data_IF_171261895989
#
_entry.id   IF_171261895989
#
_cell.length_a   1.000
_cell.length_b   1.000
_cell.length_c   1.000
_cell.angle_alpha   90.00
_cell.angle_beta   90.00
_cell.angle_gamma   90.00
#
_symmetry.space_group_name_H-M   'P 1'
#
loop_
_entity.id
_entity.type
_entity.pdbx_description
1 polymer ?
#
# COMPACT_ATOMS: atom_id res chain seq x y z
N UNK A 1 -48.90 19.89 -9.59
CA UNK A 1 -47.84 20.86 -8.88
C UNK A 1 -47.53 20.01 -7.47
N UNK A 2 -46.49 19.55 -7.32
CA UNK A 2 -45.87 18.86 -6.61
C UNK A 2 -45.02 19.67 -5.45
N UNK A 3 -45.40 19.42 -4.29
CA UNK A 3 -44.84 20.21 -2.76
C UNK A 3 -43.66 19.70 -2.04
N UNK A 4 -42.73 19.91 -2.30
CA UNK A 4 -41.45 19.02 -1.39
C UNK A 4 -41.11 19.82 -0.71
N UNK A 5 -41.15 19.49 0.88
CA UNK A 5 -40.70 20.20 2.11
C UNK A 5 -39.08 20.03 2.11
N UNK A 6 -38.26 21.50 2.06
CA UNK A 6 -37.26 21.34 2.18
C UNK A 6 -37.14 21.18 4.00
N UNK A 7 -36.06 20.12 4.50
CA UNK A 7 -36.00 19.82 6.37
C UNK A 7 -35.00 20.81 6.38
N UNK A 8 -35.32 22.08 7.02
CA UNK A 8 -33.96 23.02 7.66
C UNK A 8 -33.37 21.82 8.87
N UNK A 9 -32.12 21.73 8.46
CA UNK A 9 -31.43 21.07 9.86
C UNK A 9 -30.57 22.12 10.34
N UNK A 10 -30.94 22.37 11.76
CA UNK A 10 -30.32 23.60 12.27
C UNK A 10 -29.16 22.70 13.09
N UNK A 11 -27.87 23.23 12.70
CA UNK A 11 -26.44 23.01 13.51
C UNK A 11 -26.26 23.63 14.85
N UNK A 12 -26.64 23.46 15.75
CA UNK A 12 -26.08 23.20 17.17
C UNK A 12 -24.63 23.29 17.12
N UNK A 13 -23.91 23.90 17.13
CA UNK A 13 -22.63 24.48 17.59
C UNK A 13 -22.28 25.08 19.04
N UNK A 14 -22.16 24.15 20.26
CA UNK A 14 -21.87 24.60 21.37
C UNK A 14 -20.30 25.02 21.27
N UNK A 15 -19.98 25.86 22.00
CA UNK A 15 -18.62 27.26 21.93
C UNK A 15 -17.33 25.73 22.38
N UNK A 16 -16.28 25.97 21.14
CA UNK A 16 -14.68 26.44 21.89
C UNK A 16 -14.54 27.50 21.00
N UNK A 17 -14.34 29.07 22.11
CA UNK A 17 -13.65 30.07 20.85
C UNK A 17 -11.59 29.63 20.36
N UNK A 18 -11.95 30.35 18.98
CA UNK A 18 -10.76 30.50 19.03
C UNK A 18 -10.01 30.25 17.00
N UNK A 19 -10.17 31.94 17.00
CA UNK A 19 -9.43 32.52 15.41
C UNK A 19 -9.90 32.28 14.06
N UNK A 20 -10.51 33.31 13.60
CA UNK A 20 -10.80 33.82 12.20
C UNK A 20 -9.41 33.19 11.21
N UNK A 21 -10.26 32.83 9.95
CA UNK A 21 -9.05 33.35 8.70
C UNK A 21 -10.50 33.61 7.87
N UNK A 22 -10.00 34.21 6.98
CA UNK A 22 -11.05 35.26 6.41
C UNK A 22 -11.28 34.81 5.21
N UNK A 23 -12.77 34.76 4.31
CA UNK A 23 -12.73 34.70 3.02
C UNK A 23 -11.48 35.79 2.17
N UNK A 24 -11.56 35.17 0.67
CA UNK A 24 -10.84 36.01 -0.08
C UNK A 24 -11.93 35.76 -1.43
N UNK A 25 -12.38 36.48 -1.69
CA UNK A 25 -12.65 36.63 -3.51
C UNK A 25 -11.91 37.25 -4.49
N UNK A 26 -12.13 37.12 -5.46
CA UNK A 26 -12.26 37.34 -6.78
C UNK A 26 -10.85 38.12 -7.26
N UNK A 27 -9.60 37.89 -8.29
CA UNK A 27 -9.83 38.93 -9.43
C UNK A 27 -8.92 37.90 -10.47
N UNK A 28 -9.69 37.55 -12.02
CA UNK A 28 -9.27 37.42 -13.07
C UNK A 28 -8.87 39.24 -13.99
N UNK A 29 -7.73 39.20 -14.03
CA UNK A 29 -7.67 40.07 -15.65
C UNK A 29 -5.91 39.92 -15.80
N UNK A 30 -6.07 39.22 -16.91
CA UNK A 30 -4.82 38.88 -18.15
C UNK A 30 -4.21 40.29 -18.38
N UNK A 31 -2.56 39.85 -18.57
CA UNK A 31 -2.16 40.59 -19.91
C UNK A 31 -0.71 39.71 -19.69
N UNK A 32 -0.69 39.25 -21.16
CA UNK A 32 0.59 38.71 -21.94
C UNK A 32 1.34 39.75 -22.46
N UNK A 33 2.98 39.98 -21.70
CA UNK A 33 3.59 40.36 -22.84
C UNK A 33 5.34 39.84 -22.10
N UNK A 34 6.08 39.56 -23.24
CA UNK A 34 7.54 38.80 -23.12
C UNK A 34 8.54 39.27 -22.56
N UNK A 35 9.48 38.60 -22.20
CA UNK A 35 10.68 38.62 -22.03
C UNK A 35 11.60 39.60 -22.12
N UNK A 36 12.71 39.70 -20.87
CA UNK A 36 13.79 40.24 -20.81
C UNK A 36 14.36 40.53 -19.62
N UNK A 37 15.76 39.52 -19.08
CA UNK A 37 16.72 39.47 -18.64
C UNK A 37 17.04 40.05 -17.37
N UNK A 38 17.37 39.94 -16.58
CA UNK A 38 18.13 40.05 -15.64
C UNK A 38 18.45 39.59 -13.88
N UNK A 39 19.30 38.47 -13.83
CA UNK A 39 19.46 38.40 -12.20
C UNK A 39 20.45 38.74 -11.18
N UNK A 40 20.82 39.19 -10.18
CA UNK A 40 20.38 38.06 -8.82
C UNK A 40 19.73 39.25 -7.78
N UNK A 41 19.34 38.21 -6.83
CA UNK A 41 19.94 37.57 -5.88
C UNK A 41 18.28 37.17 -4.57
N UNK A 42 18.85 36.27 -4.03
CA UNK A 42 18.60 35.47 -2.93
C UNK A 42 17.59 36.45 -1.60
N UNK A 43 16.32 35.57 -2.12
CA UNK A 43 16.20 35.78 -0.44
C UNK A 43 14.91 34.42 -0.28
N UNK A 44 15.48 33.31 0.80
CA UNK A 44 15.37 32.63 1.20
C UNK A 44 13.89 32.50 1.51
N UNK A 45 12.77 31.79 0.86
CA UNK A 45 11.80 31.21 1.53
C UNK A 45 11.81 29.44 1.70
N UNK A 46 11.97 29.20 2.78
CA UNK A 46 11.53 27.82 2.82
C UNK A 46 10.70 27.61 3.43
N UNK A 47 9.40 27.42 1.92
CA UNK A 47 8.70 27.06 2.64
C UNK A 47 8.61 25.48 2.13
N UNK A 48 8.79 24.04 2.94
CA UNK A 48 8.82 22.79 2.42
C UNK A 48 7.81 22.65 1.75
N UNK A 49 8.20 22.48 0.20
CA UNK A 49 7.18 21.75 -0.52
C UNK A 49 7.12 20.49 -0.11
N UNK A 50 5.90 20.33 1.05
CA UNK A 50 5.58 18.84 1.48
C UNK A 50 5.80 18.09 -0.14
N UNK A 51 6.84 17.15 -0.26
CA UNK A 51 7.65 16.56 -1.56
C UNK A 51 5.51 15.77 -1.82
N UNK A 52 5.48 16.26 -2.96
CA UNK A 52 4.47 15.20 -3.63
C UNK A 52 4.88 13.31 -3.16
N UNK A 53 5.09 12.57 -2.22
CA UNK A 53 5.66 11.74 -1.99
C UNK A 53 4.77 10.81 -2.30
N UNK A 54 4.49 10.53 -3.62
CA UNK A 54 4.25 9.50 -3.89
C UNK A 54 3.18 8.21 -3.57
N UNK A 55 1.64 8.99 -3.81
CA UNK A 55 0.67 7.92 -3.21
C UNK A 55 0.66 6.52 -4.01
N UNK A 56 1.28 6.42 -4.80
CA UNK A 56 1.77 4.98 -5.61
C UNK A 56 2.37 3.67 -4.33
N UNK A 57 3.17 4.15 -3.27
CA UNK A 57 3.58 3.13 -2.10
C UNK A 57 2.76 3.54 -1.47
N UNK A 58 1.48 3.91 -1.22
CA UNK A 58 0.57 3.84 0.28
C UNK A 58 -0.26 2.36 0.13
N UNK A 59 0.42 1.67 -0.38
CA UNK A 59 -0.58 0.20 -0.01
C UNK A 59 0.50 -0.71 0.81
N UNK A 60 0.08 -1.29 1.77
CA UNK A 60 1.15 -1.70 2.55
C UNK A 60 0.27 -3.29 2.50
N UNK A 61 1.59 -4.29 2.43
CA UNK A 61 1.42 -5.63 2.14
C UNK A 61 2.27 -6.56 3.46
N UNK A 62 1.41 -7.15 3.78
CA UNK A 62 2.05 -8.10 5.17
C UNK A 62 2.04 -9.65 5.06
N UNK A 63 2.87 -10.36 5.46
CA UNK A 63 2.67 -11.95 5.86
C UNK A 63 2.29 -12.03 6.87
N UNK A 64 1.34 -12.58 7.54
CA UNK A 64 1.21 -12.76 9.02
C UNK A 64 1.17 -13.86 9.31
N UNK A 65 1.28 -15.33 8.33
CA UNK A 65 1.79 -16.45 8.74
C UNK A 65 2.14 -17.02 7.30
N UNK A 66 3.28 -18.00 7.41
CA UNK A 66 4.23 -18.49 8.16
C UNK A 66 4.81 -17.00 9.26
N UNK A 67 5.21 -17.00 10.32
CA UNK A 67 5.73 -15.87 11.10
C UNK A 67 7.68 -16.35 10.30
N UNK A 68 7.70 -15.07 10.46
CA UNK A 68 9.63 -14.83 10.69
C UNK A 68 10.29 -15.79 10.97
N UNK A 69 11.28 -16.53 10.90
CA UNK A 69 11.77 -18.18 11.44
C UNK A 69 11.20 -18.96 11.46
N UNK A 70 10.09 -18.84 11.43
CA UNK A 70 9.10 -19.89 11.40
C UNK A 70 10.04 -21.58 10.65
N UNK A 71 9.40 -22.84 11.19
CA UNK A 71 10.13 -23.92 11.34
C UNK A 71 9.06 -24.86 10.99
N UNK A 72 8.46 -25.32 9.61
CA UNK A 72 7.74 -26.26 8.95
C UNK A 72 8.11 -27.43 8.57
N UNK A 73 6.56 -28.51 9.16
CA UNK A 73 7.36 -29.78 8.92
C UNK A 73 7.11 -30.10 7.24
N UNK A 74 8.18 -30.86 6.76
CA UNK A 74 8.41 -30.85 5.11
C UNK A 74 7.11 -31.88 4.70
N UNK A 75 6.67 -32.08 3.20
CA UNK A 75 5.66 -32.35 3.04
C UNK A 75 4.19 -32.27 3.38
N UNK A 76 4.08 -31.10 4.30
CA UNK A 76 2.97 -30.40 4.75
C UNK A 76 2.22 -29.62 3.82
N UNK A 77 1.02 -29.43 3.83
CA UNK A 77 0.32 -28.17 3.16
C UNK A 77 0.31 -27.07 4.22
N UNK A 78 0.95 -25.88 3.06
CA UNK A 78 1.48 -24.52 4.12
C UNK A 78 0.32 -23.50 3.99
N UNK A 79 -0.35 -23.15 4.89
CA UNK A 79 -1.03 -22.05 4.62
C UNK A 79 -0.52 -20.80 4.92
N UNK A 80 -0.28 -19.98 3.94
CA UNK A 80 0.07 -18.16 3.73
C UNK A 80 -1.00 -17.51 3.71
N UNK A 81 -0.66 -16.27 4.66
CA UNK A 81 -1.81 -15.49 5.44
C UNK A 81 -1.33 -14.13 5.32
N UNK A 82 -2.23 -13.33 4.96
CA UNK A 82 -1.31 -11.80 5.43
C UNK A 82 -2.46 -10.78 5.40
N UNK A 83 -2.16 -9.48 5.35
CA UNK A 83 -2.72 -8.38 4.98
C UNK A 83 -2.69 -7.36 3.68
N UNK A 84 -3.61 -7.26 2.99
CA UNK A 84 -3.06 -6.21 1.78
C UNK A 84 -4.27 -5.03 1.70
N UNK A 85 -4.17 -4.53 0.28
CA UNK A 85 -5.33 -3.65 -0.35
C UNK A 85 -6.14 -4.18 -0.36
N UNK A 86 -7.44 -4.24 0.23
CA UNK A 86 -8.62 -4.56 -0.18
C UNK A 86 -9.17 -4.88 -2.08
N UNK A 87 -9.92 -5.71 -2.75
CA UNK A 87 -9.84 -6.13 -3.76
C UNK A 87 -8.72 -6.32 -4.70
N UNK A 88 -7.27 -5.81 -4.08
CA UNK A 88 -5.99 -6.04 -4.89
C UNK A 88 -5.58 -7.68 -5.18
N UNK A 89 -4.53 -7.82 -5.95
CA UNK A 89 -4.13 -9.12 -6.38
C UNK A 89 -2.89 -9.32 -5.10
N UNK A 90 -2.38 -10.21 -4.78
CA UNK A 90 -0.87 -10.59 -4.30
C UNK A 90 -0.29 -11.28 -4.95
N UNK A 91 0.72 -11.43 -5.11
CA UNK A 91 1.89 -12.42 -6.12
C UNK A 91 2.85 -12.82 -4.78
N UNK A 92 2.71 -13.96 -4.39
CA UNK A 92 4.10 -14.58 -3.95
C UNK A 92 4.89 -15.20 -4.55
N UNK A 93 6.16 -15.16 -4.15
CA UNK A 93 7.12 -15.41 -4.60
C UNK A 93 8.01 -16.51 -3.48
N UNK A 94 8.29 -17.97 -4.08
CA UNK A 94 9.36 -18.32 -3.13
C UNK A 94 10.75 -18.25 -3.41
N UNK A 95 11.51 -17.82 -3.19
CA UNK A 95 13.28 -18.43 -3.11
C UNK A 95 14.20 -19.21 -1.63
N UNK A 96 14.21 -20.45 -2.54
CA UNK A 96 15.09 -21.59 -2.10
C UNK A 96 16.49 -21.04 -1.92
N UNK A 97 16.64 -21.03 -0.44
CA UNK A 97 18.20 -21.00 -0.27
C UNK A 97 19.05 -22.50 0.02
N UNK A 98 18.77 -23.30 -0.20
CA UNK A 98 19.51 -24.86 -0.74
C UNK A 98 19.45 -25.33 -2.15
N UNK A 99 18.07 -25.14 -2.68
CA UNK A 99 18.02 -25.44 -3.64
C UNK A 99 17.74 -24.54 -4.55
N UNK A 100 18.37 -23.50 -5.37
CA UNK A 100 17.71 -22.12 -6.45
C UNK A 100 16.61 -22.69 -7.54
N UNK A 101 16.93 -24.05 -8.19
CA UNK A 101 16.04 -24.30 -8.96
C UNK A 101 14.66 -24.43 -8.57
N UNK A 102 14.24 -24.79 -6.99
CA UNK A 102 13.02 -24.75 -6.49
C UNK A 102 12.48 -22.95 -5.95
N UNK A 103 12.69 -21.98 -6.95
CA UNK A 103 12.66 -20.52 -6.06
C UNK A 103 11.65 -20.64 -7.62
N UNK A 104 10.62 -19.52 -7.22
CA UNK A 104 10.07 -19.12 -8.55
C UNK A 104 8.55 -18.57 -7.86
N UNK A 105 7.40 -18.17 -8.92
CA UNK A 105 6.00 -17.62 -8.60
C UNK A 105 5.48 -19.02 -8.13
N UNK A 106 5.29 -18.83 -7.01
CA UNK A 106 4.59 -19.92 -6.17
C UNK A 106 2.66 -20.28 -5.92
N UNK A 107 2.34 -18.52 -5.54
CA UNK A 107 0.58 -18.45 -6.03
C UNK A 107 0.41 -16.99 -6.19
N UNK A 108 -0.83 -16.71 -6.39
CA UNK A 108 -1.80 -15.63 -6.52
C UNK A 108 -3.15 -15.52 -5.27
N UNK A 109 -3.16 -14.55 -4.57
CA UNK A 109 -4.02 -14.18 -3.74
C UNK A 109 -5.01 -12.72 -3.72
N UNK A 110 -6.18 -12.97 -4.11
CA UNK A 110 -6.89 -11.74 -4.17
C UNK A 110 -7.09 -11.66 -2.61
N UNK A 111 -7.09 -10.18 -2.03
CA UNK A 111 -7.30 -9.44 -0.73
C UNK A 111 -9.10 -8.96 -1.06
N UNK A 112 -9.56 -9.70 0.03
CA UNK A 112 -11.08 -10.14 0.46
C UNK A 112 -11.15 -8.39 1.04
N UNK A 113 -12.48 -7.92 1.07
CA UNK A 113 -12.84 -6.99 1.39
C UNK A 113 -12.70 -6.37 3.09
N UNK A 114 -12.25 -7.79 3.62
CA UNK A 114 -11.62 -7.35 5.47
C UNK A 114 -10.42 -6.73 5.02
N UNK A 115 -9.82 -6.99 3.73
CA UNK A 115 -8.01 -6.71 3.94
C UNK A 115 -7.24 -8.30 4.08
N UNK A 116 -7.66 -8.90 4.36
CA UNK A 116 -6.97 -10.27 4.79
C UNK A 116 -6.34 -11.12 3.12
N UNK A 117 -5.82 -11.77 2.46
CA UNK A 117 -5.46 -12.97 1.74
C UNK A 117 -5.22 -14.15 2.60
N UNK A 118 -5.44 -15.36 1.82
CA UNK A 118 -4.91 -16.42 2.30
C UNK A 118 -4.42 -17.47 1.16
N UNK A 119 -3.75 -17.96 1.01
CA UNK A 119 -3.34 -19.39 0.16
C UNK A 119 -3.00 -20.41 1.12
N UNK A 120 -3.72 -21.87 0.68
CA UNK A 120 -2.80 -22.64 0.50
C UNK A 120 -2.45 -23.48 0.07
N UNK A 121 -1.65 -24.80 0.70
CA UNK A 121 -1.13 -25.60 -0.58
C UNK A 121 -2.00 -26.58 -0.06
N UNK A 122 -2.04 -27.16 -1.98
CA UNK A 122 -3.22 -27.95 -1.99
C UNK A 122 -3.01 -29.66 -2.79
N UNK A 123 -1.48 -28.80 -3.71
CA UNK A 123 -1.21 -30.10 -4.63
C UNK A 123 -0.16 -30.35 -4.18
N UNK A 124 0.45 -31.83 -4.26
CA UNK A 124 1.94 -32.27 -3.90
C UNK A 124 2.92 -31.54 -4.62
N UNK A 125 2.65 -30.94 -5.79
CA UNK A 125 3.85 -30.45 -6.10
C UNK A 125 3.89 -29.22 -5.76
N UNK A 126 2.96 -28.48 -4.79
CA UNK A 126 3.18 -27.19 -4.09
C UNK A 126 4.03 -27.80 -2.45
N UNK A 127 4.24 -28.58 -2.38
CA UNK A 127 4.91 -29.12 -1.47
C UNK A 127 6.15 -28.32 -1.19
N UNK A 128 7.08 -28.03 0.03
CA UNK A 128 8.37 -27.75 -0.62
C UNK A 128 8.85 -28.82 0.51
N UNK A 129 10.21 -28.90 -0.26
CA UNK A 129 10.88 -29.75 0.19
C UNK A 129 12.34 -29.21 1.34
N UNK A 130 12.58 -30.07 1.99
CA UNK A 130 13.51 -29.50 2.94
C UNK A 130 14.30 -28.91 2.71
N UNK A 131 14.54 -27.52 3.25
CA UNK A 131 15.65 -26.03 3.45
C UNK A 131 15.43 -25.10 3.78
N UNK A 132 16.00 -24.19 3.20
CA UNK A 132 15.61 -22.68 3.67
C UNK A 132 15.13 -21.70 2.63
N UNK A 133 13.93 -21.24 3.25
CA UNK A 133 13.43 -20.33 1.91
C UNK A 133 13.30 -19.26 2.50
N UNK A 134 13.11 -18.35 1.83
CA UNK A 134 12.51 -16.76 1.46
C UNK A 134 10.73 -16.72 0.78
N UNK A 135 10.02 -15.50 1.53
CA UNK A 135 8.99 -15.21 0.93
C UNK A 135 8.84 -14.14 0.39
N UNK A 136 8.82 -13.63 -0.82
CA UNK A 136 8.07 -12.51 -0.65
C UNK A 136 6.56 -12.17 -0.81
N UNK A 137 5.52 -11.38 -0.71
CA UNK A 137 4.62 -11.09 -0.79
C UNK A 137 4.40 -9.49 -1.74
N UNK A 138 3.86 -9.36 -2.50
CA UNK A 138 3.79 -8.18 -3.12
C UNK A 138 2.72 -7.73 -4.51
N UNK A 139 2.11 -6.45 -4.36
CA UNK A 139 1.73 -6.14 -5.69
C UNK A 139 2.02 -6.56 -7.18
N UNK A 140 2.95 -7.03 -7.49
CA UNK A 140 4.05 -7.18 -8.64
C UNK A 140 5.59 -7.27 -7.93
N UNK A 141 6.34 -7.87 -8.89
CA UNK A 141 7.98 -8.49 -8.71
C UNK A 141 8.92 -7.11 -8.42
N UNK A 142 8.80 -5.95 -8.82
CA UNK A 142 9.03 -5.14 -8.57
C UNK A 142 8.89 -3.55 -7.95
N UNK A 143 7.36 -3.69 -6.92
CA UNK A 143 6.86 -2.96 -6.22
C UNK A 143 7.97 -2.82 -5.09
N UNK A 144 8.30 -1.61 -4.23
CA UNK A 144 8.69 -1.79 -3.35
C UNK A 144 7.99 -1.87 -2.07
N UNK A 145 6.57 -2.07 -2.26
CA UNK A 145 5.74 -2.75 -1.02
C UNK A 145 5.65 -3.88 -0.99
N UNK A 146 6.80 -4.66 -0.83
CA UNK A 146 6.78 -6.15 -0.42
C UNK A 146 6.69 -6.49 1.06
N UNK A 147 6.35 -7.50 1.70
CA UNK A 147 6.52 -8.49 2.70
C UNK A 147 7.65 -9.56 2.34
N UNK A 148 8.82 -9.40 3.25
CA UNK A 148 9.37 -10.70 3.06
C UNK A 148 9.66 -11.45 4.53
N UNK A 149 9.28 -13.25 4.60
CA UNK A 149 9.57 -13.42 5.79
C UNK A 149 10.90 -14.29 5.07
N UNK A 150 11.41 -15.29 6.37
CA UNK A 150 12.45 -16.28 5.61
C UNK A 150 11.34 -17.45 7.17
N UNK A 151 11.91 -18.75 6.59
CA UNK A 151 10.98 -19.90 7.21
C UNK A 151 12.27 -20.91 6.80
N UNK A 152 12.08 -22.07 7.77
CA UNK A 152 12.71 -23.71 7.03
C UNK A 152 11.77 -24.34 6.94
N UNK A 153 11.92 -25.33 6.40
CA UNK A 153 11.13 -26.36 5.57
C UNK A 153 12.11 -27.88 6.41
N UNK A 154 11.92 -29.04 7.51
CA UNK A 154 12.48 -30.11 7.66
C UNK A 154 11.16 -31.41 8.17
#
# INVERSE_FOLDING_TARGET
>A
MSTTPRKTARLVVAGLTGTVLALVPVAAVANDTTATTANPTQATNTTPSASATDRRYDRPVTITSPQNGAVIAAGTHIRFSGTGTPGAWVMLWIFSRTTPSDSGHFADARVGADGRWTVVTTSPRDLLAPGQYSMTAGYGMLDRNEALIRFTVR
#
